data_IF_773959282295
#
_entry.id   IF_773959282295
#
_cell.length_a   1.000
_cell.length_b   1.000
_cell.length_c   1.000
_cell.angle_alpha   90.00
_cell.angle_beta   90.00
_cell.angle_gamma   90.00
#
_symmetry.space_group_name_H-M   'P 1'
#
loop_
_entity.id
_entity.type
_entity.pdbx_description
1 polymer ?
#
# COMPACT_ATOMS: atom_id res chain seq x y z
N UNK A 1 1.58 -5.62 9.72
CA UNK A 1 1.10 -5.17 8.61
C UNK A 1 -0.35 -5.26 8.68
N UNK A 2 -0.68 -4.24 8.10
CA UNK A 2 -1.66 -4.52 7.77
C UNK A 2 -2.55 -4.65 6.17
N UNK A 3 -3.48 -5.30 6.05
CA UNK A 3 -4.26 -5.35 4.68
C UNK A 3 -5.72 -5.05 4.76
N UNK A 4 -5.78 -4.44 3.75
CA UNK A 4 -7.11 -3.72 3.56
C UNK A 4 -7.46 -3.90 2.09
N UNK A 5 -8.54 -4.30 1.97
CA UNK A 5 -9.55 -4.02 0.61
C UNK A 5 -9.61 -2.25 0.21
N UNK A 6 -9.49 -1.92 -0.71
CA UNK A 6 -9.94 0.03 -1.57
C UNK A 6 -10.24 -0.66 -2.42
N UNK A 7 -10.96 0.73 -3.06
CA UNK A 7 -11.28 0.62 -4.28
C UNK A 7 -10.63 1.84 -4.67
N UNK A 8 -9.80 1.64 -6.38
CA UNK A 8 -9.04 2.98 -6.68
C UNK A 8 -9.98 3.66 -7.85
N UNK A 9 -10.20 4.77 -8.23
CA UNK A 9 -10.96 5.13 -8.96
C UNK A 9 -9.10 5.16 -10.26
N UNK A 10 -9.67 4.83 -11.07
CA UNK A 10 -8.19 4.82 -12.06
C UNK A 10 -9.02 4.55 -14.09
N UNK A 11 -8.09 4.82 -14.88
CA UNK A 11 -8.43 4.50 -16.02
C UNK A 11 -7.90 3.06 -16.48
N UNK A 12 -8.76 2.18 -16.89
CA UNK A 12 -8.77 1.22 -17.61
C UNK A 12 -7.74 1.51 -18.79
N UNK A 13 -6.37 1.19 -18.61
CA UNK A 13 -5.64 1.89 -20.08
C UNK A 13 -6.36 0.61 -21.29
N UNK A 14 -6.90 0.83 -22.05
CA UNK A 14 -6.98 0.10 -23.07
C UNK A 14 -8.62 -0.23 -23.04
N UNK A 15 -9.14 0.07 -22.07
CA UNK A 15 -10.54 0.53 -21.89
C UNK A 15 -11.21 1.90 -21.72
N UNK A 16 -10.33 2.23 -21.87
CA UNK A 16 -10.45 3.75 -21.54
C UNK A 16 -11.11 4.21 -23.50
N UNK A 17 -11.12 3.47 -23.99
CA UNK A 17 -11.54 3.99 -24.86
C UNK A 17 -12.81 4.86 -25.11
N UNK A 18 -12.81 5.62 -25.80
CA UNK A 18 -13.46 6.03 -25.28
C UNK A 18 -15.06 5.92 -26.37
N UNK A 19 -16.07 5.80 -25.75
CA UNK A 19 -16.82 5.74 -26.10
C UNK A 19 -17.28 7.09 -26.66
N UNK A 20 -17.07 7.13 -28.06
CA UNK A 20 -17.88 8.16 -28.55
C UNK A 20 -17.36 9.53 -28.05
N UNK A 21 -16.09 8.97 -27.75
CA UNK A 21 -15.32 10.47 -27.69
C UNK A 21 -16.01 10.84 -25.86
N UNK A 22 -16.70 10.21 -25.38
CA UNK A 22 -16.76 10.77 -24.47
C UNK A 22 -16.58 10.07 -23.79
N UNK A 23 -16.05 10.23 -22.78
CA UNK A 23 -15.65 9.35 -22.02
C UNK A 23 -15.35 8.70 -21.27
N UNK A 24 -14.55 8.28 -20.81
CA UNK A 24 -13.75 7.72 -20.72
C UNK A 24 -14.17 7.19 -19.17
N UNK A 25 -14.09 5.95 -19.32
CA UNK A 25 -14.35 5.39 -18.29
C UNK A 25 -13.31 5.27 -16.86
N UNK A 26 -13.97 6.34 -16.35
CA UNK A 26 -13.74 5.90 -15.05
C UNK A 26 -14.15 4.88 -14.03
N UNK A 27 -13.57 3.86 -13.73
CA UNK A 27 -13.64 3.02 -12.33
C UNK A 27 -13.56 2.95 -11.41
N UNK A 28 -14.16 2.33 -10.44
CA UNK A 28 -13.92 2.22 -8.89
C UNK A 28 -13.40 0.83 -9.32
N UNK A 29 -11.94 0.57 -9.14
CA UNK A 29 -11.41 -0.81 -9.12
C UNK A 29 -10.72 -1.13 -8.00
N UNK A 30 -11.32 -2.75 -7.72
CA UNK A 30 -11.09 -3.24 -6.57
C UNK A 30 -9.27 -3.30 -6.58
N UNK A 31 -8.68 -2.50 -5.43
CA UNK A 31 -7.19 -2.50 -5.21
C UNK A 31 -7.32 -3.35 -3.25
N UNK A 32 -5.74 -3.83 -3.26
CA UNK A 32 -5.14 -4.28 -2.08
C UNK A 32 -3.93 -2.96 -1.63
N UNK A 33 -4.84 -2.26 -0.39
CA UNK A 33 -3.43 -1.68 0.45
C UNK A 33 -2.87 -2.15 1.54
N UNK A 34 -1.63 -2.19 1.07
CA UNK A 34 -0.59 -3.02 2.68
C UNK A 34 -0.08 -1.85 3.56
N UNK A 35 -0.15 -1.61 4.66
CA UNK A 35 0.46 -0.99 5.32
C UNK A 35 1.30 -1.82 6.50
N UNK A 36 2.84 -1.22 5.84
CA UNK A 36 3.99 -1.94 6.89
C UNK A 36 4.41 -0.91 7.36
N UNK A 37 4.47 -1.29 8.36
CA UNK A 37 5.75 0.09 10.01
C UNK A 37 7.11 -0.80 10.55
N UNK A 38 7.80 0.20 9.86
CA UNK A 38 9.10 -0.94 10.26
C UNK A 38 9.91 -0.20 10.81
N UNK A 39 10.85 -0.72 11.92
CA UNK A 39 12.15 0.26 12.67
C UNK A 39 13.37 0.09 12.40
N UNK A 40 13.93 -1.14 12.29
CA UNK A 40 14.70 -1.96 12.44
C UNK A 40 15.27 -2.68 10.99
N UNK A 41 14.05 -2.68 10.25
CA UNK A 41 14.87 -2.73 8.41
C UNK A 41 14.61 -1.85 7.84
N UNK A 42 15.63 -1.71 6.99
CA UNK A 42 15.08 -0.24 6.11
C UNK A 42 14.02 -0.74 4.76
N UNK A 43 13.78 0.32 5.09
CA UNK A 43 12.45 0.34 3.84
C UNK A 43 13.28 -0.01 2.27
N UNK A 44 14.07 0.01 2.06
CA UNK A 44 14.44 0.41 0.73
C UNK A 44 14.46 -1.61 0.47
N UNK A 45 14.86 -2.13 1.30
CA UNK A 45 14.64 -3.77 1.60
C UNK A 45 13.43 -4.06 1.33
N UNK A 46 12.61 -3.74 1.57
CA UNK A 46 10.86 -3.88 1.58
C UNK A 46 10.53 -3.58 0.13
N UNK A 47 10.83 -2.07 -0.36
CA UNK A 47 10.42 -1.90 -1.65
C UNK A 47 11.43 -2.58 -3.00
N UNK A 48 12.59 -3.18 -2.46
CA UNK A 48 13.12 -3.61 -3.89
C UNK A 48 12.20 -5.11 -3.90
N UNK A 49 11.86 -5.90 -2.72
CA UNK A 49 11.11 -7.41 -2.42
C UNK A 49 9.73 -7.00 -3.18
N UNK A 50 8.73 -6.38 -2.92
CA UNK A 50 7.64 -5.46 -2.88
C UNK A 50 7.85 -5.76 -5.06
N UNK A 51 8.60 -4.58 -5.43
CA UNK A 51 9.09 -4.63 -6.77
C UNK A 51 9.58 -5.58 -7.52
N UNK A 52 10.13 -6.82 -7.21
CA UNK A 52 10.35 -8.16 -7.59
C UNK A 52 8.92 -8.96 -7.27
N UNK A 53 8.27 -8.91 -6.81
CA UNK A 53 7.23 -9.97 -6.79
C UNK A 53 5.96 -8.95 -6.99
N UNK A 54 5.82 -8.05 -7.35
CA UNK A 54 4.85 -7.47 -7.70
C UNK A 54 4.53 -7.08 -9.16
N UNK A 55 6.04 -6.88 -10.02
CA UNK A 55 6.03 -6.06 -11.07
C UNK A 55 5.36 -7.18 -12.35
N UNK A 56 4.60 -6.24 -12.72
CA UNK A 56 3.90 -7.11 -14.07
C UNK A 56 4.53 -6.35 -15.34
N UNK A 57 5.18 -5.27 -15.12
CA UNK A 57 4.89 -4.33 -16.50
C UNK A 57 3.93 -4.12 -17.37
N UNK A 58 2.72 -3.87 -15.92
CA UNK A 58 1.27 -3.63 -17.17
C UNK A 58 0.56 -2.81 -15.83
N UNK A 59 -0.29 -1.75 -16.39
CA UNK A 59 -1.11 -0.96 -15.86
C UNK A 59 -1.40 -1.59 -14.29
N UNK A 60 -1.74 -1.61 -13.58
CA UNK A 60 -1.97 -1.86 -11.94
C UNK A 60 -1.52 -2.52 -11.33
N UNK A 61 0.12 -2.48 -11.23
CA UNK A 61 1.11 -2.97 -10.57
C UNK A 61 1.12 -2.35 -9.34
N UNK A 62 0.64 -0.85 -9.40
CA UNK A 62 0.44 -0.06 -8.24
C UNK A 62 1.76 0.47 -7.76
N UNK A 63 1.02 1.30 -6.72
CA UNK A 63 2.62 2.55 -5.82
C UNK A 63 2.75 2.26 -4.48
N UNK A 64 3.93 2.56 -4.49
CA UNK A 64 4.48 2.71 -2.70
C UNK A 64 4.45 4.22 -2.35
N UNK A 65 3.96 4.31 -1.45
CA UNK A 65 4.58 5.67 -0.61
C UNK A 65 5.19 5.69 0.66
N UNK A 66 6.58 6.28 0.27
CA UNK A 66 6.69 6.05 1.98
C UNK A 66 6.93 6.84 3.13
N UNK A 67 6.79 6.95 3.78
CA UNK A 67 7.06 8.25 4.80
C UNK A 67 7.33 7.91 6.65
N UNK A 68 7.26 8.72 7.28
CA UNK A 68 7.88 8.70 8.27
C UNK A 68 6.82 8.73 8.85
N UNK A 69 6.79 7.93 10.25
CA UNK A 69 5.99 8.11 11.42
C UNK A 69 6.65 8.38 12.28
N UNK A 70 5.84 9.59 13.07
CA UNK A 70 6.28 10.13 14.12
C UNK A 70 6.69 9.46 15.37
N UNK A 71 5.21 8.99 15.77
CA UNK A 71 5.38 8.02 16.74
C UNK A 71 4.26 6.63 17.01
N UNK A 72 4.75 5.59 17.33
CA UNK A 72 3.63 4.94 17.74
C UNK A 72 3.36 4.41 19.08
N UNK A 73 2.07 4.09 19.45
CA UNK A 73 1.86 3.55 21.32
C UNK A 73 1.17 2.60 20.64
N UNK A 74 1.46 2.19 21.68
CA UNK A 74 0.52 0.57 21.79
C UNK A 74 -0.66 0.84 22.74
N UNK A 75 -1.93 0.60 22.75
CA UNK A 75 -2.59 1.24 23.65
C UNK A 75 -2.76 0.44 24.80
N UNK A 76 -3.01 -0.81 24.61
CA UNK A 76 -3.13 -1.90 25.94
C UNK A 76 -1.69 -1.78 27.13
N UNK A 77 -0.50 -1.43 26.61
CA UNK A 77 0.47 -1.15 27.73
C UNK A 77 0.71 0.29 27.52
N UNK A 78 0.74 1.08 26.46
CA UNK A 78 0.92 2.93 26.62
C UNK A 78 2.49 2.46 26.50
N UNK A 79 3.11 1.70 25.96
CA UNK A 79 4.59 1.65 25.14
C UNK A 79 4.29 2.53 24.04
N UNK A 80 5.80 3.18 23.80
CA UNK A 80 5.76 4.10 22.55
C UNK A 80 6.88 4.00 21.73
N UNK A 81 7.04 3.95 20.78
CA UNK A 81 7.92 4.05 19.53
C UNK A 81 8.59 2.74 19.07
N UNK A 82 9.90 2.20 19.74
CA UNK A 82 9.83 1.10 19.00
C UNK A 82 9.19 -0.15 19.53
N UNK A 83 9.08 -0.31 20.86
CA UNK A 83 8.72 -1.13 22.31
C UNK A 83 7.50 -1.25 21.63
N UNK A 84 6.62 -0.38 21.37
CA UNK A 84 5.03 -0.31 20.96
C UNK A 84 4.95 -1.16 19.47
N UNK A 85 5.96 -1.70 18.66
CA UNK A 85 6.09 -2.13 17.46
C UNK A 85 6.40 -3.76 17.67
N UNK A 86 6.54 -3.74 19.06
CA UNK A 86 6.90 -5.26 19.13
C UNK A 86 5.85 -6.28 19.79
N UNK A 87 5.35 -7.17 19.00
CA UNK A 87 4.45 -8.15 19.57
C UNK A 87 4.77 -9.15 20.06
N UNK A 88 4.77 -9.30 21.62
CA UNK A 88 5.55 -9.91 22.33
C UNK A 88 4.41 -11.12 22.51
N UNK A 89 4.27 -12.72 21.97
CA UNK A 89 3.47 -13.36 22.34
C UNK A 89 3.36 -13.42 23.73
N UNK A 90 1.80 -13.85 24.53
CA UNK A 90 1.96 -13.57 25.45
C UNK A 90 1.73 -15.37 26.26
#
# INVERSE_FOLDING_TARGET
MTVTEVHGYGLQKGHAEMYRGASVVSRLLPKIRLDIVVSAISPRIIIEVAKQVLYTGKYGDGKIFVSTIDNVIKIRTGEEGFDALQDYPL
#
